data_IF_555452917208
#
_entry.id   IF_555452917208
#
_cell.length_a   1.000
_cell.length_b   1.000
_cell.length_c   1.000
_cell.angle_alpha   90.00
_cell.angle_beta   90.00
_cell.angle_gamma   90.00
#
_symmetry.space_group_name_H-M   'P 1'
#
loop_
_entity.id
_entity.type
_entity.pdbx_description
1 polymer ?
#
# COMPACT_ATOMS: atom_id res chain seq x y z
N UNK A 1 21.23 0.11 -0.48
CA UNK A 1 20.06 0.54 -1.39
C UNK A 1 18.87 2.05 -0.17
N UNK A 2 18.86 2.85 -0.59
CA UNK A 2 18.14 4.06 0.12
C UNK A 2 16.92 3.72 -0.14
N UNK A 3 15.81 3.20 0.68
CA UNK A 3 14.65 2.56 1.16
C UNK A 3 14.00 4.11 1.07
N UNK A 4 13.24 3.85 -0.19
CA UNK A 4 12.65 5.32 -0.71
C UNK A 4 10.82 5.31 -0.52
N UNK A 5 10.88 4.77 0.53
CA UNK A 5 9.44 4.81 0.61
C UNK A 5 9.34 5.69 1.97
N UNK A 6 8.99 6.76 1.39
CA UNK A 6 8.78 8.07 2.55
C UNK A 6 8.02 8.21 4.15
N UNK A 7 6.61 7.83 3.67
CA UNK A 7 5.61 7.49 4.69
C UNK A 7 5.80 6.08 5.15
N UNK A 8 6.10 6.57 6.36
CA UNK A 8 6.10 4.73 7.28
C UNK A 8 5.39 4.85 8.50
N UNK A 9 5.08 3.77 8.52
CA UNK A 9 3.87 3.47 9.90
C UNK A 9 4.32 2.08 10.69
N UNK A 10 4.53 3.22 11.99
CA UNK A 10 5.02 2.11 13.10
C UNK A 10 3.94 0.68 13.60
N UNK A 11 4.50 0.02 13.60
CA UNK A 11 3.02 -0.97 14.11
C UNK A 11 3.37 -1.90 15.02
N UNK A 12 2.69 -2.53 16.49
CA UNK A 12 2.84 -3.18 17.40
C UNK A 12 2.61 -4.46 17.34
N UNK A 13 3.43 -5.60 17.08
CA UNK A 13 3.03 -7.10 17.16
C UNK A 13 2.26 -6.96 18.55
N UNK A 14 0.62 -7.44 18.29
CA UNK A 14 0.08 -8.40 19.18
C UNK A 14 -0.05 -9.97 19.81
N UNK A 15 -0.09 -10.39 21.03
CA UNK A 15 -0.12 -11.29 21.10
C UNK A 15 -0.85 -12.14 20.19
N UNK A 16 -1.94 -11.85 20.04
CA UNK A 16 -2.86 -12.75 19.20
C UNK A 16 -2.43 -12.74 17.35
N UNK A 17 -1.33 -12.03 17.68
CA UNK A 17 -1.37 -11.74 16.16
C UNK A 17 -0.04 -12.97 15.34
N UNK A 18 0.27 -13.99 17.27
CA UNK A 18 0.93 -14.88 16.58
C UNK A 18 0.16 -16.38 16.57
N UNK A 19 0.63 -17.50 15.57
CA UNK A 19 0.44 -18.12 15.72
C UNK A 19 0.99 -19.66 15.75
N UNK A 20 0.43 -21.09 15.86
CA UNK A 20 1.39 -22.07 16.81
C UNK A 20 2.38 -22.57 16.47
N UNK A 21 3.42 -22.05 15.12
CA UNK A 21 4.43 -21.95 15.13
C UNK A 21 5.52 -20.59 15.76
N UNK A 22 5.00 -19.69 16.41
CA UNK A 22 5.67 -19.40 17.15
C UNK A 22 6.10 -17.90 16.50
N UNK A 23 5.57 -17.84 15.55
CA UNK A 23 5.30 -16.02 14.53
C UNK A 23 4.19 -15.61 13.70
N UNK A 24 4.59 -14.26 13.76
CA UNK A 24 3.12 -13.70 13.11
C UNK A 24 2.52 -14.70 12.22
N UNK A 25 1.29 -14.63 12.25
CA UNK A 25 0.51 -15.46 11.05
C UNK A 25 0.66 -14.94 9.90
N UNK A 26 0.60 -15.51 8.78
CA UNK A 26 0.68 -14.71 7.39
C UNK A 26 -0.23 -14.09 6.78
N UNK A 27 -1.35 -14.12 7.60
CA UNK A 27 -2.53 -13.58 7.29
C UNK A 27 -2.65 -11.62 8.03
N UNK A 28 -2.14 -12.03 8.62
CA UNK A 28 -2.18 -10.83 9.74
C UNK A 28 -0.45 -9.95 9.12
N UNK A 29 0.12 -10.37 8.16
CA UNK A 29 0.72 -9.37 7.23
C UNK A 29 -0.06 -8.10 6.39
N UNK A 30 -1.07 -8.83 5.93
CA UNK A 30 -2.04 -8.51 5.07
C UNK A 30 -2.73 -6.95 6.08
N UNK A 31 -3.05 -7.30 7.59
CA UNK A 31 -3.66 -6.48 8.40
C UNK A 31 -2.48 -5.56 8.44
N UNK A 32 -1.69 -5.85 8.53
CA UNK A 32 -0.29 -4.62 8.66
C UNK A 32 -0.29 -4.07 7.69
N UNK A 33 -0.14 -4.05 6.50
CA UNK A 33 0.27 -3.47 5.19
C UNK A 33 -0.91 -2.38 4.78
N UNK A 34 -2.30 -3.27 5.27
CA UNK A 34 -3.71 -2.59 5.53
C UNK A 34 -3.67 -1.44 6.13
N UNK A 35 -3.49 -1.30 7.78
CA UNK A 35 -3.59 -0.28 8.24
C UNK A 35 -2.57 0.78 7.55
N UNK A 36 -1.24 0.16 7.23
CA UNK A 36 -0.18 1.24 6.75
C UNK A 36 -0.99 2.17 5.22
N UNK A 37 -1.44 1.29 4.85
CA UNK A 37 -1.95 1.99 3.48
C UNK A 37 -2.90 2.82 4.07
N UNK A 38 -3.66 2.52 4.86
CA UNK A 38 -4.97 3.91 5.60
C UNK A 38 -4.36 4.54 5.77
N UNK A 39 -3.39 4.80 6.86
CA UNK A 39 -2.48 5.72 7.05
C UNK A 39 -1.71 6.57 5.83
N UNK A 40 -1.37 6.23 5.10
CA UNK A 40 -1.02 6.94 3.49
C UNK A 40 -1.81 7.26 2.74
N UNK A 41 -2.99 6.78 3.32
CA UNK A 41 -4.23 7.37 2.17
C UNK A 41 -4.86 8.83 2.64
N UNK A 42 -4.94 8.89 4.39
CA UNK A 42 -5.10 9.74 5.23
C UNK A 42 -4.72 10.84 5.07
N UNK A 43 -3.10 10.45 5.48
CA UNK A 43 -2.25 11.68 5.49
C UNK A 43 -2.04 12.36 4.35
N UNK A 44 -2.08 11.54 3.24
CA UNK A 44 -1.57 12.21 1.71
C UNK A 44 -2.93 12.94 0.86
N UNK A 45 -3.89 12.09 1.14
CA UNK A 45 -5.10 12.34 0.29
C UNK A 45 -5.75 13.16 1.10
N UNK A 46 -5.62 13.91 2.31
CA UNK A 46 -6.53 14.27 3.43
C UNK A 46 -7.99 14.83 3.27
N UNK A 47 -8.73 13.34 2.98
CA UNK A 47 -10.15 13.04 2.54
C UNK A 47 -10.97 14.07 3.67
N UNK A 48 -11.68 14.86 3.16
CA UNK A 48 -12.94 15.72 3.71
C UNK A 48 -13.57 14.72 4.59
N UNK A 49 -13.91 13.71 3.89
CA UNK A 49 -15.00 12.46 4.18
C UNK A 49 -14.50 11.61 5.33
N UNK A 50 -13.10 12.00 5.37
CA UNK A 50 -13.02 10.59 6.34
C UNK A 50 -12.87 9.33 5.45
N UNK A 51 -12.26 8.36 6.30
CA UNK A 51 -12.15 6.95 6.03
C UNK A 51 -12.89 6.24 5.68
N UNK A 52 -14.21 5.98 6.03
CA UNK A 52 -15.47 5.52 6.21
C UNK A 52 -16.27 5.64 4.63
N UNK A 53 -15.92 6.84 4.00
CA UNK A 53 -16.36 7.23 2.61
C UNK A 53 -15.29 7.32 1.70
N UNK A 54 -14.13 6.98 1.38
CA UNK A 54 -13.33 6.71 0.64
C UNK A 54 -13.48 5.69 -0.44
N UNK A 55 -13.79 6.60 -2.00
CA UNK A 55 -14.51 5.86 -3.12
C UNK A 55 -13.22 5.26 -3.67
N UNK A 56 -12.61 3.74 -2.69
CA UNK A 56 -11.71 2.72 -3.32
C UNK A 56 -11.93 1.75 -2.98
N UNK A 57 -11.78 0.91 -4.05
CA UNK A 57 -11.32 -0.54 -3.33
C UNK A 57 -10.34 -1.56 -3.98
N UNK A 58 -10.00 -1.99 -3.23
CA UNK A 58 -8.60 -3.32 -2.85
C UNK A 58 -9.02 -4.12 -4.71
N UNK A 59 -7.87 -3.97 -5.65
CA UNK A 59 -8.17 -4.94 -6.50
C UNK A 59 -7.29 -5.94 -6.96
N UNK A 60 -5.70 -5.83 -6.15
CA UNK A 60 -5.11 -6.81 -6.07
C UNK A 60 -3.74 -6.46 -5.39
N UNK A 61 -3.52 -7.95 -4.25
CA UNK A 61 -2.15 -7.64 -3.25
C UNK A 61 -1.23 -8.35 -3.47
N UNK A 62 -0.64 -8.37 -3.58
CA UNK A 62 0.66 -9.30 -3.81
C UNK A 62 1.80 -9.39 -2.17
N UNK A 63 2.38 -10.22 -1.87
CA UNK A 63 2.90 -10.24 -0.76
C UNK A 63 3.88 -11.71 -1.11
N UNK A 64 5.56 -10.95 -1.02
CA UNK A 64 6.74 -11.97 -0.83
C UNK A 64 6.83 -12.16 0.84
N UNK A 65 6.82 -13.21 1.23
CA UNK A 65 7.71 -13.37 2.91
C UNK A 65 8.96 -13.53 2.46
N UNK A 66 9.23 -12.84 3.21
CA UNK A 66 10.94 -12.33 3.29
C UNK A 66 11.28 -13.06 4.56
N UNK A 67 10.69 -12.86 5.83
CA UNK A 67 11.23 -13.54 7.20
C UNK A 67 10.51 -13.41 8.02
N UNK A 68 10.42 -14.46 9.26
CA UNK A 68 9.33 -14.33 10.23
C UNK A 68 9.42 -13.01 10.76
N UNK A 69 7.86 -12.53 11.86
CA UNK A 69 8.33 -11.68 12.51
C UNK A 69 7.86 -12.25 13.84
N UNK A 70 8.62 -12.20 14.91
CA UNK A 70 8.45 -12.53 16.29
C UNK A 70 7.91 -11.54 17.61
N UNK A 71 7.36 -12.07 18.49
CA UNK A 71 6.40 -11.36 19.49
C UNK A 71 7.47 -10.89 20.20
N UNK A 72 6.95 -9.43 20.16
CA UNK A 72 8.07 -8.27 20.93
C UNK A 72 8.67 -7.19 19.99
N UNK A 73 8.78 -7.93 18.36
CA UNK A 73 9.28 -6.96 17.90
C UNK A 73 8.20 -5.97 17.22
N UNK A 74 9.15 -4.54 16.70
CA UNK A 74 8.48 -4.00 16.17
C UNK A 74 8.57 -3.53 14.72
N UNK A 75 7.28 -3.62 14.19
CA UNK A 75 6.72 -3.57 12.70
C UNK A 75 7.20 -2.49 11.75
N UNK A 76 7.74 -2.07 10.64
CA UNK A 76 7.57 -0.30 10.00
C UNK A 76 6.80 -0.87 8.94
N UNK A 77 6.14 -0.55 8.28
CA UNK A 77 5.95 -0.42 6.86
C UNK A 77 5.99 0.75 6.27
N UNK A 78 7.10 0.82 5.39
CA UNK A 78 7.41 2.23 4.54
C UNK A 78 6.08 1.67 3.34
N UNK A 79 5.27 2.98 2.79
CA UNK A 79 4.31 3.05 1.66
C UNK A 79 4.65 3.75 0.67
N UNK A 80 4.34 3.68 -0.75
CA UNK A 80 4.78 4.72 -1.43
C UNK A 80 3.71 4.47 -2.65
N UNK A 81 2.97 5.20 -3.66
CA UNK A 81 2.52 5.34 -4.83
C UNK A 81 3.54 5.25 -5.82
N UNK A 82 3.29 4.02 -6.91
CA UNK A 82 4.32 3.73 -7.48
C UNK A 82 3.94 4.42 -9.04
N UNK A 83 2.78 4.48 -9.30
CA UNK A 83 2.48 4.65 -10.51
C UNK A 83 0.76 5.43 -10.24
N UNK A 84 -0.05 5.77 -11.23
CA UNK A 84 -1.38 6.50 -11.33
C UNK A 84 -1.70 6.17 -12.88
N UNK A 85 -2.80 5.06 -12.71
CA UNK A 85 -3.70 4.93 -14.32
C UNK A 85 -4.28 5.90 -14.36
N UNK A 86 -5.35 6.25 -15.29
CA UNK A 86 -6.83 6.37 -15.36
C UNK A 86 -7.92 6.26 -14.42
N UNK A 87 -7.98 5.48 -13.50
CA UNK A 87 -9.24 4.54 -13.23
C UNK A 87 -8.53 3.81 -11.57
N UNK A 88 -7.09 3.76 -11.38
CA UNK A 88 -6.58 2.96 -10.23
C UNK A 88 -4.93 3.73 -9.60
N UNK A 89 -4.59 3.16 -9.11
CA UNK A 89 -3.04 3.46 -9.16
C UNK A 89 -2.63 2.36 -7.93
N UNK A 90 -1.45 2.14 -8.07
CA UNK A 90 -0.33 0.85 -7.65
C UNK A 90 0.43 1.61 -6.71
N UNK A 91 0.83 0.95 -5.24
CA UNK A 91 1.14 1.10 -4.13
C UNK A 91 2.13 -0.08 -4.44
N UNK A 92 3.27 0.46 -3.38
CA UNK A 92 4.44 -0.23 -2.97
C UNK A 92 4.37 -0.49 -1.62
N UNK A 93 4.87 -1.41 -0.73
CA UNK A 93 5.21 -1.41 0.68
C UNK A 93 6.31 -2.48 0.89
N UNK A 94 6.78 -2.00 2.06
CA UNK A 94 8.78 -2.48 2.41
C UNK A 94 7.98 -2.90 3.82
N UNK A 95 8.12 -3.76 4.28
CA UNK A 95 8.04 -4.46 5.85
C UNK A 95 8.78 -4.62 6.12
N UNK A 96 9.62 -3.99 7.73
CA UNK A 96 11.01 -4.37 8.34
C UNK A 96 10.38 -4.87 9.95
N UNK A 97 11.37 -5.30 10.55
CA UNK A 97 10.97 -5.80 11.82
C UNK A 97 12.20 -5.74 12.36
N UNK A 98 12.29 -5.79 13.98
CA UNK A 98 13.33 -5.67 15.05
C UNK A 98 14.21 -4.28 14.66
N UNK A 99 15.21 -4.50 15.94
CA UNK A 99 16.21 -3.35 16.25
C UNK A 99 17.04 -2.94 14.73
N UNK A 100 17.34 -4.29 13.93
CA UNK A 100 18.49 -3.94 12.92
C UNK A 100 17.25 -3.68 11.34
N UNK A 101 16.10 -3.70 11.74
CA UNK A 101 15.40 -3.28 10.28
C UNK A 101 15.68 -4.36 9.20
N UNK A 102 15.44 -5.45 9.50
CA UNK A 102 15.24 -6.94 9.08
C UNK A 102 14.12 -6.63 8.15
N UNK A 103 14.45 -6.81 6.73
CA UNK A 103 13.62 -7.23 5.56
C UNK A 103 12.25 -8.68 6.48
N UNK A 104 11.36 -8.41 6.35
CA UNK A 104 10.35 -9.14 6.40
C UNK A 104 8.91 -9.39 5.33
N UNK A 105 8.70 -8.62 4.40
CA UNK A 105 8.18 -9.02 3.70
C UNK A 105 8.23 -7.25 2.34
N UNK A 106 8.24 -7.40 1.20
CA UNK A 106 7.80 -7.13 0.41
C UNK A 106 6.45 -6.90 -0.45
N UNK A 107 5.35 -5.88 -0.73
CA UNK A 107 4.05 -5.91 -0.83
C UNK A 107 3.34 -5.15 -1.87
N UNK A 108 3.11 -5.57 -3.14
CA UNK A 108 2.23 -4.76 -4.31
C UNK A 108 0.59 -4.64 -4.24
N UNK A 109 0.15 -3.59 -3.94
CA UNK A 109 -1.24 -3.31 -4.37
C UNK A 109 -1.80 -2.32 -5.32
N UNK A 110 -2.80 -2.61 -5.61
CA UNK A 110 -3.49 -2.08 -7.03
C UNK A 110 -4.64 -1.78 -5.94
N UNK A 111 -5.05 0.07 -6.18
CA UNK A 111 -6.55 0.29 -6.03
C UNK A 111 -7.09 1.18 -6.75
N UNK A 112 -8.62 0.54 -7.17
CA UNK A 112 -9.37 0.85 -7.81
C UNK A 112 -10.53 2.29 -7.73
N UNK A 113 -9.93 3.39 -8.00
CA UNK A 113 -11.36 4.65 -7.48
C UNK A 113 -12.56 3.71 -7.73
N UNK A 114 -13.92 4.31 -7.15
CA UNK A 114 -14.83 2.92 -7.17
C UNK A 114 -15.92 3.71 -6.99
N UNK A 115 -17.07 4.10 -7.47
CA UNK A 115 -18.10 4.91 -7.27
C UNK A 115 -19.26 3.56 -6.40
N UNK A 116 -19.68 3.79 -5.20
CA UNK A 116 -20.17 2.22 -4.61
C UNK A 116 -21.75 2.07 -5.12
N UNK A 117 -22.06 3.66 -5.57
CA UNK A 117 -23.25 3.91 -5.57
C UNK A 117 -23.79 3.51 -7.13
N UNK A 118 -23.09 3.69 -8.18
CA UNK A 118 -23.12 3.38 -9.21
C UNK A 118 -22.94 1.51 -10.00
N UNK A 119 -21.65 1.38 -8.77
CA UNK A 119 -20.91 -0.33 -8.71
C UNK A 119 -19.76 -0.09 -9.98
N UNK A 120 -19.30 1.39 -10.42
CA UNK A 120 -18.12 1.32 -10.97
C UNK A 120 -17.04 2.04 -11.16
N UNK A 121 -15.92 1.18 -11.59
CA UNK A 121 -14.34 2.62 -11.43
C UNK A 121 -15.20 3.88 -12.05
N UNK A 122 -14.48 4.29 -10.95
CA UNK A 122 -13.93 5.94 -11.50
C UNK A 122 -12.80 6.74 -12.08
N UNK A 123 -12.61 7.82 -12.85
CA UNK A 123 -10.78 8.41 -13.00
C UNK A 123 -10.69 8.76 -11.48
N UNK A 124 -9.45 8.43 -11.14
CA UNK A 124 -8.41 9.18 -10.05
C UNK A 124 -8.80 10.63 -10.27
N UNK A 125 -9.46 11.07 -8.94
CA UNK A 125 -9.32 12.37 -8.56
C UNK A 125 -7.89 13.07 -9.16
N UNK A 126 -8.27 14.55 -9.82
CA UNK A 126 -7.20 15.13 -9.80
C UNK A 126 -6.37 16.50 -8.92
N UNK A 127 -7.21 15.90 -7.70
CA UNK A 127 -6.43 16.19 -6.11
C UNK A 127 -5.78 15.77 -6.09
N UNK A 128 -5.96 14.67 -6.21
CA UNK A 128 -5.73 12.90 -5.44
C UNK A 128 -3.88 12.62 -5.85
N UNK A 129 -4.16 12.68 -7.85
CA UNK A 129 -2.56 12.82 -8.57
C UNK A 129 -2.24 13.48 -8.22
N UNK A 130 -2.57 14.97 -8.08
CA UNK A 130 -1.41 16.41 -7.00
C UNK A 130 -1.01 15.63 -6.11
N UNK A 131 -1.83 15.50 -5.31
CA UNK A 131 -1.45 14.92 -3.82
C UNK A 131 -0.11 13.70 -3.61
N UNK A 132 -0.91 12.71 -4.40
CA UNK A 132 0.30 11.54 -4.57
C UNK A 132 1.75 11.75 -5.08
N UNK A 133 1.70 12.65 -5.90
CA UNK A 133 2.45 13.43 -7.20
C UNK A 133 3.71 14.32 -6.55
N UNK A 134 3.11 14.95 -5.75
CA UNK A 134 3.78 16.13 -4.75
C UNK A 134 4.53 15.40 -3.51
N UNK A 135 3.43 14.40 -2.79
CA UNK A 135 4.35 13.39 -2.01
C UNK A 135 5.39 12.79 -2.06
N UNK A 136 5.45 11.85 -3.57
CA UNK A 136 6.44 10.49 -3.50
C UNK A 136 7.27 11.78 -4.64
N UNK A 137 7.49 13.15 -4.99
CA UNK A 137 7.93 13.95 -5.52
C UNK A 137 8.49 13.77 -6.41
N UNK A 138 8.12 13.21 -7.54
CA UNK A 138 7.97 12.16 -9.36
C UNK A 138 6.87 12.54 -9.87
N UNK A 139 6.81 12.43 -11.19
CA UNK A 139 5.70 12.42 -12.14
C UNK A 139 5.15 10.87 -12.01
N UNK A 140 3.98 10.56 -11.54
CA UNK A 140 3.45 9.04 -11.47
C UNK A 140 2.23 8.84 -12.91
N UNK A 141 2.15 9.72 -13.50
CA UNK A 141 0.99 9.19 -14.13
C UNK A 141 2.03 8.14 -15.70
N UNK A 142 0.97 7.42 -15.57
CA UNK A 142 1.56 6.15 -16.71
C UNK A 142 0.64 6.19 -18.24
N UNK A 143 0.35 7.66 -18.35
CA UNK A 143 -0.08 7.69 -19.51
C UNK A 143 1.13 7.17 -20.92
N UNK A 144 2.40 7.19 -20.70
CA UNK A 144 3.41 6.45 -21.86
C UNK A 144 3.34 5.20 -21.24
N UNK A 145 3.08 4.56 -20.50
CA UNK A 145 3.18 3.22 -20.20
C UNK A 145 2.02 2.03 -20.77
N UNK A 146 0.78 3.14 -20.93
CA UNK A 146 -0.23 1.85 -21.52
C UNK A 146 0.27 1.20 -22.62
N UNK A 147 0.92 2.18 -23.71
CA UNK A 147 0.85 1.33 -24.82
C UNK A 147 2.23 -0.10 -24.76
N UNK A 148 2.58 -0.33 -23.53
CA UNK A 148 3.37 -1.30 -23.04
C UNK A 148 2.98 -2.75 -22.83
N UNK A 149 2.25 -2.12 -21.59
CA UNK A 149 1.27 -3.14 -21.43
C UNK A 149 0.31 -3.74 -21.99
N UNK A 150 -0.72 -3.34 -22.75
CA UNK A 150 -1.47 -3.56 -23.85
C UNK A 150 -0.47 -4.58 -24.77
N UNK A 151 0.45 -4.46 -25.29
CA UNK A 151 1.49 -5.08 -26.08
C UNK A 151 1.80 -6.58 -25.36
N UNK A 152 1.84 -6.81 -23.62
CA UNK A 152 1.81 -7.93 -23.47
C UNK A 152 0.76 -8.79 -23.20
N UNK A 153 -0.01 -8.52 -23.79
CA UNK A 153 -1.63 -9.52 -23.38
C UNK A 153 -2.19 -10.03 -24.75
N UNK A 154 -1.66 -10.11 -25.37
CA UNK A 154 -1.96 -11.00 -26.87
C UNK A 154 -0.61 -12.28 -27.04
#
# INVERSE_FOLDING_TARGET
>A
MTDDHRHRTSLQVRFRDIDAFGHVNNAVFFSYVELARIRYLLDVLEPDTGFDRLPLILARVELDFRSPIEFGEDVVVGSRVERIGRTSFAMSHRMTAGTDDRLVGDVQTVLVTYDYSTARPIPVPDDWRRRMTDHEGRDLDTATTAATVAAATT
#
